data_IF_859310112091
#
_entry.id   IF_859310112091
#
_cell.length_a   1.000
_cell.length_b   1.000
_cell.length_c   1.000
_cell.angle_alpha   90.00
_cell.angle_beta   90.00
_cell.angle_gamma   90.00
#
_symmetry.space_group_name_H-M   'P 1'
#
loop_
_entity.id
_entity.type
_entity.pdbx_description
1 polymer ?
#
# COMPACT_ATOMS: atom_id res chain seq x y z
N UNK A 1 -21.72 -3.28 -1.60
CA UNK A 1 -20.94 -2.51 -0.91
C UNK A 1 -20.06 -3.86 -0.67
N UNK A 2 -18.68 -3.12 -0.19
CA UNK A 2 -17.52 -4.48 -0.42
C UNK A 2 -17.54 -4.76 1.05
N UNK A 3 -16.98 -6.65 1.33
CA UNK A 3 -17.43 -7.47 2.16
C UNK A 3 -16.44 -8.60 1.94
N UNK A 4 -15.03 -8.83 2.84
CA UNK A 4 -14.22 -9.93 2.60
C UNK A 4 -15.31 -10.94 3.34
N UNK A 5 -15.32 -11.90 2.47
CA UNK A 5 -16.31 -13.26 3.30
C UNK A 5 -15.08 -13.96 3.71
N UNK A 6 -14.09 -14.73 3.00
CA UNK A 6 -12.99 -15.34 3.17
C UNK A 6 -11.66 -15.10 3.02
N UNK A 7 -10.78 -15.37 3.67
CA UNK A 7 -9.44 -15.09 3.38
C UNK A 7 -8.46 -16.42 3.55
N UNK A 8 -7.80 -17.12 2.68
CA UNK A 8 -6.61 -18.52 2.50
C UNK A 8 -5.58 -17.86 2.67
N UNK A 9 -4.39 -18.46 3.75
CA UNK A 9 -3.09 -17.97 3.44
C UNK A 9 -1.68 -19.43 3.85
N UNK A 10 -1.41 -19.55 2.63
CA UNK A 10 -0.55 -19.94 2.88
C UNK A 10 1.31 -19.82 2.82
N UNK A 11 1.89 -20.38 3.54
CA UNK A 11 3.05 -20.17 4.02
C UNK A 11 3.22 -18.19 4.40
N UNK A 12 2.42 -17.60 4.28
CA UNK A 12 2.47 -16.32 4.95
C UNK A 12 2.70 -15.81 6.52
N UNK A 13 3.95 -15.56 6.75
CA UNK A 13 4.38 -15.02 8.19
C UNK A 13 4.46 -16.04 9.30
N UNK A 14 3.52 -16.19 10.08
CA UNK A 14 3.43 -17.30 10.97
C UNK A 14 2.32 -18.45 10.47
N UNK A 15 1.76 -18.34 9.21
CA UNK A 15 0.73 -19.10 8.48
C UNK A 15 0.98 -20.53 8.15
N UNK A 16 1.53 -21.49 8.41
CA UNK A 16 1.87 -22.73 7.17
C UNK A 16 0.41 -22.66 6.09
N UNK A 17 -0.58 -23.03 6.43
CA UNK A 17 -1.60 -23.56 5.52
C UNK A 17 -2.90 -22.64 6.87
N UNK A 18 -4.02 -22.02 6.49
CA UNK A 18 -5.04 -21.18 7.24
C UNK A 18 -5.91 -20.61 6.31
N UNK A 19 -6.96 -20.91 6.72
CA UNK A 19 -8.23 -20.12 6.58
C UNK A 19 -9.10 -19.45 7.03
N UNK A 20 -10.03 -18.79 6.96
CA UNK A 20 -10.65 -17.49 7.89
C UNK A 20 -11.75 -17.12 7.18
N UNK A 21 -12.97 -17.39 7.75
CA UNK A 21 -14.50 -17.11 7.25
C UNK A 21 -15.10 -16.15 7.67
N UNK A 22 -15.16 -15.17 7.36
CA UNK A 22 -15.78 -13.52 7.94
C UNK A 22 -17.54 -13.91 7.71
N UNK A 23 -18.32 -14.01 8.50
CA UNK A 23 -19.60 -13.94 8.22
C UNK A 23 -20.50 -13.03 8.46
N UNK A 24 -19.56 -11.92 9.77
CA UNK A 24 -20.42 -10.84 10.27
C UNK A 24 -19.86 -9.24 10.19
N UNK A 25 -20.13 -8.03 10.29
CA UNK A 25 -20.22 -6.95 9.93
C UNK A 25 -18.67 -6.72 10.90
N UNK A 26 -19.02 -6.55 12.16
CA UNK A 26 -18.08 -6.73 13.01
C UNK A 26 -17.32 -8.24 13.13
N UNK A 27 -15.84 -8.37 13.12
CA UNK A 27 -15.22 -9.54 13.81
C UNK A 27 -14.01 -8.92 14.83
N UNK A 28 -14.43 -9.92 15.52
CA UNK A 28 -12.96 -10.05 16.88
C UNK A 28 -12.15 -11.23 16.60
N UNK A 29 -11.07 -10.46 16.38
CA UNK A 29 -10.01 -11.65 16.50
C UNK A 29 -9.13 -11.58 17.38
N UNK A 30 -9.49 -12.75 18.45
CA UNK A 30 -8.99 -13.21 19.93
C UNK A 30 -7.84 -14.41 19.55
N UNK A 31 -7.19 -14.24 20.69
CA UNK A 31 -5.71 -15.32 21.14
C UNK A 31 -4.88 -14.60 22.11
N UNK A 32 -3.81 -15.45 22.13
CA UNK A 32 -2.59 -15.04 22.83
C UNK A 32 -1.43 -14.31 21.90
N UNK A 33 -0.67 -13.68 22.48
CA UNK A 33 0.18 -13.38 21.73
C UNK A 33 0.95 -14.13 20.90
N UNK A 34 1.55 -13.88 19.99
CA UNK A 34 2.22 -14.54 18.81
C UNK A 34 1.31 -15.42 18.01
N UNK A 35 0.07 -15.89 18.20
CA UNK A 35 -0.56 -16.30 17.80
C UNK A 35 -0.91 -16.17 15.80
N UNK A 36 -0.45 -14.64 15.33
CA UNK A 36 -0.59 -14.39 14.19
C UNK A 36 -1.78 -13.10 14.12
N UNK A 37 -2.46 -13.10 15.37
CA UNK A 37 -3.91 -11.80 15.14
C UNK A 37 -3.36 -10.92 14.32
N UNK A 38 -2.15 -9.89 14.68
CA UNK A 38 -1.51 -8.94 13.53
C UNK A 38 -1.10 -9.52 12.09
N UNK A 39 -0.69 -10.78 11.99
CA UNK A 39 -0.60 -11.01 10.42
C UNK A 39 -1.51 -11.49 9.76
N UNK A 40 -3.05 -11.57 10.52
CA UNK A 40 -4.36 -11.98 9.50
C UNK A 40 -4.63 -10.18 8.99
N UNK A 41 -4.07 -9.23 9.70
CA UNK A 41 -4.83 -8.14 9.34
C UNK A 41 -3.88 -7.80 8.64
N UNK A 42 -2.71 -8.03 8.86
CA UNK A 42 -1.61 -7.37 7.52
C UNK A 42 -1.66 -8.29 5.66
N UNK A 43 -2.40 -9.35 6.03
CA UNK A 43 -2.72 -10.31 5.11
C UNK A 43 -3.87 -9.69 4.30
N UNK A 44 -4.82 -9.64 5.33
CA UNK A 44 -6.16 -8.84 4.61
C UNK A 44 -5.78 -7.11 3.77
N UNK A 45 -4.60 -6.24 4.74
CA UNK A 45 -4.39 -5.36 3.85
C UNK A 45 -3.44 -5.41 2.83
N UNK A 46 -2.35 -6.78 2.74
CA UNK A 46 -1.68 -7.50 1.31
C UNK A 46 -2.56 -7.83 0.08
N UNK A 47 -4.07 -7.87 0.81
CA UNK A 47 -4.92 -8.20 -0.72
C UNK A 47 -5.50 -6.68 -0.82
N UNK A 48 -5.60 -5.73 -0.46
CA UNK A 48 -6.35 -4.59 -0.91
C UNK A 48 -5.22 -3.61 -1.41
N UNK A 49 -3.64 -3.80 -0.54
CA UNK A 49 -2.40 -2.71 -1.35
C UNK A 49 -1.54 -3.87 -1.94
N UNK A 50 -1.47 -5.07 -2.19
CA UNK A 50 -0.29 -5.80 -2.89
C UNK A 50 0.94 -5.61 -2.08
N UNK A 51 0.50 -5.31 -0.93
CA UNK A 51 2.02 -4.73 0.20
C UNK A 51 1.75 -4.79 1.79
N UNK A 52 2.65 -5.60 2.50
CA UNK A 52 2.30 -5.32 3.87
C UNK A 52 2.31 -4.08 4.46
N UNK A 53 1.47 -4.01 5.48
CA UNK A 53 1.32 -2.17 6.06
C UNK A 53 2.81 -2.60 6.96
N UNK A 54 3.27 -3.97 7.21
CA UNK A 54 4.08 -3.95 8.59
C UNK A 54 5.91 -4.13 8.32
N UNK A 55 5.66 -4.55 7.14
CA UNK A 55 6.82 -4.88 6.12
C UNK A 55 7.24 -4.20 4.85
N UNK A 56 8.63 -3.93 4.93
CA UNK A 56 8.82 -3.28 3.32
C UNK A 56 9.37 -4.45 2.20
N UNK A 57 9.95 -5.30 2.86
CA UNK A 57 10.22 -6.03 1.75
C UNK A 57 9.32 -7.38 1.67
N UNK A 58 9.00 -7.81 0.49
CA UNK A 58 8.03 -9.24 0.32
C UNK A 58 8.62 -10.05 0.95
N UNK A 59 10.05 -10.74 1.10
CA UNK A 59 10.50 -11.84 1.56
C UNK A 59 10.46 -12.19 2.72
N UNK A 60 9.73 -10.65 3.83
CA UNK A 60 9.65 -10.72 5.29
C UNK A 60 7.70 -11.36 5.20
N UNK A 61 7.62 -11.19 4.21
CA UNK A 61 5.91 -12.34 4.34
C UNK A 61 5.99 -13.39 3.99
N UNK A 62 7.05 -14.27 3.87
CA UNK A 62 7.33 -15.67 3.91
C UNK A 62 7.41 -15.99 4.88
N UNK A 63 6.66 -17.59 5.48
CA UNK A 63 6.76 -18.29 6.71
C UNK A 63 8.36 -18.60 6.83
N UNK A 64 9.39 -18.85 7.83
CA UNK A 64 10.64 -19.02 7.74
C UNK A 64 10.87 -20.42 7.06
N UNK A 65 12.20 -20.66 6.37
CA UNK A 65 12.07 -22.17 5.76
C UNK A 65 11.16 -22.24 4.40
N UNK A 66 10.37 -21.47 3.67
CA UNK A 66 9.83 -21.56 2.91
C UNK A 66 10.10 -20.21 1.99
N UNK A 67 9.89 -20.94 0.61
CA UNK A 67 10.43 -19.89 -0.47
C UNK A 67 8.93 -19.42 -1.24
N UNK A 68 7.79 -18.72 -0.99
CA UNK A 68 6.89 -17.94 -1.26
C UNK A 68 5.47 -18.22 -0.42
N UNK A 69 4.81 -17.11 -1.35
CA UNK A 69 3.42 -17.19 -0.32
C UNK A 69 2.32 -17.20 -1.32
N UNK A 70 0.93 -17.49 -0.96
CA UNK A 70 -0.30 -17.65 -1.60
C UNK A 70 -1.48 -16.94 -0.69
N UNK A 71 -1.63 -15.40 -0.70
CA UNK A 71 -2.89 -14.81 -0.36
C UNK A 71 -4.17 -14.83 -1.05
N UNK A 72 -5.41 -15.74 -0.50
CA UNK A 72 -6.52 -15.90 -1.22
C UNK A 72 -7.38 -15.40 -0.79
N UNK A 73 -8.02 -13.97 -1.14
CA UNK A 73 -9.55 -14.09 -0.32
C UNK A 73 -10.58 -14.10 -1.50
N UNK A 74 -11.84 -14.16 -0.58
CA UNK A 74 -13.33 -14.09 -1.73
C UNK A 74 -13.54 -12.85 -1.07
N UNK A 75 -13.87 -12.19 -1.84
CA UNK A 75 -14.24 -10.18 -1.34
C UNK A 75 -16.03 -10.58 -2.16
N UNK A 76 -17.01 -9.30 -1.75
CA UNK A 76 -18.15 -9.16 -2.48
C UNK A 76 -18.09 -7.45 -2.49
N UNK A 77 -18.28 -7.11 -4.40
CA UNK A 77 -17.83 -5.69 -4.53
C UNK A 77 -19.09 -5.29 -5.30
N UNK A 78 -20.23 -4.56 -4.22
CA UNK A 78 -21.00 -3.87 -5.18
C UNK A 78 -22.47 -5.15 -6.06
N UNK A 79 -22.36 -6.28 -5.06
CA UNK A 79 -22.96 -7.37 -5.35
C UNK A 79 -22.59 -8.58 -6.28
N UNK A 80 -20.81 -8.37 -6.46
CA UNK A 80 -20.66 -9.52 -7.13
C UNK A 80 -19.45 -10.27 -6.30
N UNK A 81 -19.49 -11.73 -6.73
CA UNK A 81 -18.34 -12.58 -6.11
C UNK A 81 -17.13 -12.38 -6.31
N UNK A 82 -15.69 -11.79 -5.87
CA UNK A 82 -14.49 -11.56 -6.99
C UNK A 82 -13.60 -12.75 -6.09
N UNK A 83 -12.62 -13.36 -6.55
CA UNK A 83 -11.54 -13.76 -5.94
C UNK A 83 -10.11 -13.29 -6.23
N UNK A 84 -9.63 -12.59 -5.30
CA UNK A 84 -8.38 -11.54 -5.13
C UNK A 84 -7.43 -13.09 -4.44
N UNK A 85 -6.42 -13.08 -5.70
CA UNK A 85 -5.02 -13.90 -5.46
C UNK A 85 -3.73 -13.29 -5.32
N UNK A 86 -3.16 -13.26 -4.52
CA UNK A 86 -1.27 -12.70 -4.30
C UNK A 86 -0.66 -13.93 -4.46
N UNK A 87 0.36 -14.18 -4.93
CA UNK A 87 1.12 -15.24 -5.22
C UNK A 87 2.81 -14.25 -5.28
N UNK A 88 3.68 -14.81 -4.49
CA UNK A 88 4.68 -14.51 -4.50
C UNK A 88 5.58 -15.99 -4.54
N UNK A 89 6.65 -15.83 -5.75
CA UNK A 89 7.10 -17.12 -6.28
C UNK A 89 8.60 -16.82 -5.56
N UNK A 90 8.91 -18.56 -5.43
CA UNK A 90 10.59 -18.71 -4.74
C UNK A 90 11.97 -17.51 -5.97
N UNK A 91 11.10 -17.13 -6.74
CA UNK A 91 12.38 -16.65 -7.44
C UNK A 91 11.80 -14.83 -7.52
N UNK A 92 11.07 -14.56 -6.65
CA UNK A 92 10.65 -13.14 -5.77
C UNK A 92 9.55 -12.69 -6.64
N UNK A 93 9.17 -12.83 -8.03
CA UNK A 93 8.11 -12.48 -8.43
C UNK A 93 6.74 -12.51 -8.25
N UNK A 94 6.53 -11.28 -7.86
CA UNK A 94 4.54 -11.03 -7.09
C UNK A 94 3.81 -11.33 -8.52
N UNK A 95 2.78 -12.01 -8.37
CA UNK A 95 1.78 -12.35 -9.51
C UNK A 95 0.45 -12.28 -8.27
N UNK A 96 -0.42 -11.36 -9.08
CA UNK A 96 -1.88 -10.99 -8.40
C UNK A 96 -2.71 -10.70 -9.78
N UNK A 97 -4.05 -11.31 -9.40
CA UNK A 97 -5.05 -12.05 -10.10
C UNK A 97 -6.23 -11.57 -9.77
N UNK A 98 -7.76 -11.42 -10.08
CA UNK A 98 -8.75 -11.22 -9.55
C UNK A 98 -9.59 -11.80 -10.70
N UNK A 99 -10.29 -12.42 -9.98
CA UNK A 99 -10.72 -13.80 -10.97
C UNK A 99 -10.18 -14.32 -12.00
N UNK A 100 -8.88 -14.69 -11.79
CA UNK A 100 -8.15 -15.02 -12.91
C UNK A 100 -7.81 -14.51 -14.06
N UNK A 101 -7.88 -12.68 -13.57
CA UNK A 101 -7.47 -11.73 -14.34
C UNK A 101 -5.95 -11.20 -13.69
N UNK A 102 -5.09 -11.31 -14.14
CA UNK A 102 -3.79 -11.05 -13.63
C UNK A 102 -3.49 -9.65 -14.27
N UNK A 103 -2.90 -8.70 -13.49
CA UNK A 103 -2.26 -6.91 -13.44
C UNK A 103 -1.35 -6.74 -13.82
N UNK A 104 -1.44 -6.52 -15.06
CA UNK A 104 0.20 -5.88 -15.85
C UNK A 104 1.12 -5.25 -14.54
N UNK A 105 0.57 -4.30 -14.15
CA UNK A 105 0.83 -3.73 -13.08
C UNK A 105 -0.31 -3.43 -12.05
N UNK A 106 0.11 -3.61 -10.54
CA UNK A 106 -0.12 -3.67 -9.48
C UNK A 106 -0.73 -1.89 -8.88
N UNK A 107 -0.29 -0.92 -9.55
CA UNK A 107 -1.20 0.04 -9.21
C UNK A 107 -3.09 0.27 -9.92
N UNK A 108 -3.26 -0.82 -10.75
CA UNK A 108 -4.05 -1.13 -11.30
C UNK A 108 -5.26 -1.79 -10.44
N UNK A 109 -4.87 -1.98 -9.66
CA UNK A 109 -5.72 -2.64 -8.15
C UNK A 109 -5.93 -2.16 -7.27
N UNK A 110 -4.86 -0.72 -6.60
CA UNK A 110 -5.14 -0.04 -6.12
C UNK A 110 -6.69 0.72 -5.86
N UNK A 111 -7.10 0.60 -4.29
CA UNK A 111 -8.63 1.25 -4.56
C UNK A 111 -9.90 0.67 -5.21
N UNK A 112 -9.63 -0.82 -5.32
CA UNK A 112 -10.62 -1.46 -6.23
C UNK A 112 -11.03 -2.05 -4.86
N UNK A 113 -10.54 -2.41 -3.59
CA UNK A 113 -10.71 -2.84 -2.41
C UNK A 113 -10.15 -2.04 -1.14
N UNK A 114 -10.64 -0.43 -0.68
CA UNK A 114 -10.54 0.39 0.09
C UNK A 114 -9.96 -0.56 1.33
N UNK A 115 -9.44 0.12 1.90
CA UNK A 115 -8.81 -0.85 3.68
C UNK A 115 -8.33 0.32 4.10
N UNK A 116 -8.30 0.86 5.59
CA UNK A 116 -7.75 1.41 6.28
C UNK A 116 -7.46 0.40 7.72
N UNK A 117 -6.39 0.63 8.03
CA UNK A 117 -5.29 -0.72 9.23
C UNK A 117 -5.68 1.11 9.85
N UNK A 118 -5.21 0.44 11.47
CA UNK A 118 -5.32 1.71 12.22
C UNK A 118 -4.23 0.73 13.78
N UNK A 119 -2.61 1.08 13.26
CA UNK A 119 -2.22 0.34 14.81
C UNK A 119 -1.32 1.31 14.95
N UNK A 120 -0.36 0.66 16.80
CA UNK A 120 -0.26 1.41 17.54
C UNK A 120 0.68 2.66 17.32
N UNK A 121 1.53 2.45 16.47
CA UNK A 121 2.35 3.24 15.38
C UNK A 121 1.95 4.06 14.44
N UNK A 122 0.16 4.66 14.70
CA UNK A 122 -0.18 5.67 13.81
C UNK A 122 0.05 6.57 14.62
N UNK A 123 0.30 6.70 15.33
CA UNK A 123 0.51 8.20 17.00
C UNK A 123 1.65 8.83 16.19
N UNK A 124 2.27 8.51 15.37
CA UNK A 124 3.35 9.20 14.00
C UNK A 124 3.17 10.34 13.24
N UNK A 125 1.49 10.14 13.18
CA UNK A 125 0.55 10.66 12.55
C UNK A 125 0.67 12.58 12.60
N UNK A 126 0.49 12.62 14.90
CA UNK A 126 0.29 13.47 15.69
C UNK A 126 1.75 13.48 16.20
N UNK A 127 2.55 12.85 16.34
CA UNK A 127 3.78 13.03 17.09
C UNK A 127 4.78 13.15 16.48
N UNK A 128 5.05 12.96 15.19
CA UNK A 128 6.23 12.42 13.89
C UNK A 128 6.09 13.60 12.97
N UNK A 129 6.89 13.93 11.85
CA UNK A 129 7.21 14.35 11.00
C UNK A 129 6.26 14.87 10.33
N UNK A 130 6.37 15.73 9.24
CA UNK A 130 5.52 16.12 7.71
C UNK A 130 5.30 14.92 6.65
N UNK A 131 6.63 13.99 6.92
CA UNK A 131 6.72 12.68 5.49
C UNK A 131 5.39 11.73 5.79
N UNK A 132 5.29 11.63 7.77
CA UNK A 132 4.40 10.87 8.10
C UNK A 132 2.83 11.11 7.77
N UNK A 133 2.67 12.39 7.83
CA UNK A 133 1.23 13.14 7.32
C UNK A 133 0.90 12.87 6.09
N UNK A 134 1.95 13.37 5.11
CA UNK A 134 2.05 13.71 4.06
C UNK A 134 1.50 11.88 3.30
N UNK A 135 2.56 10.53 3.72
CA UNK A 135 2.38 9.53 3.22
C UNK A 135 1.09 8.82 3.70
N UNK A 136 0.22 9.34 4.59
CA UNK A 136 -1.15 8.89 4.69
C UNK A 136 -2.06 9.57 4.13
N UNK A 137 -1.78 11.11 3.51
CA UNK A 137 -2.55 11.59 2.54
C UNK A 137 -2.30 11.08 1.33
N UNK A 138 -0.88 10.01 1.32
CA UNK A 138 -0.69 9.32 -0.19
C UNK A 138 -1.76 8.39 -0.56
N UNK A 139 -1.47 7.55 0.67
CA UNK A 139 -2.50 6.21 0.81
C UNK A 139 -3.90 6.48 0.54
N UNK A 140 -4.05 7.66 1.29
CA UNK A 140 -5.45 7.61 0.89
C UNK A 140 -5.79 8.11 -0.29
N UNK A 141 -5.50 8.92 -0.78
CA UNK A 141 -5.93 9.67 -2.18
C UNK A 141 -5.41 9.04 -3.30
N UNK A 142 -4.11 7.96 -3.23
CA UNK A 142 -4.12 6.57 -4.16
C UNK A 142 -5.18 5.87 -4.09
N UNK A 143 -6.23 5.64 -3.30
CA UNK A 143 -7.27 4.54 -3.43
C UNK A 143 -8.73 5.37 -4.09
N UNK A 144 -8.57 6.71 -4.06
CA UNK A 144 -9.42 7.56 -4.48
C UNK A 144 -9.44 7.78 -6.04
N UNK A 145 -8.01 7.79 -6.15
CA UNK A 145 -7.84 8.76 -7.74
C UNK A 145 -6.80 7.96 -8.39
N UNK A 146 -6.92 7.41 -9.10
CA UNK A 146 -5.64 6.52 -10.17
C UNK A 146 -4.80 7.00 -10.99
N UNK A 147 -5.40 8.53 -11.18
CA UNK A 147 -4.42 9.22 -11.94
C UNK A 147 -3.57 10.41 -10.94
N UNK A 148 -3.96 10.62 -9.75
CA UNK A 148 -2.90 10.89 -8.92
C UNK A 148 -2.09 9.56 -8.04
N UNK A 149 -2.29 8.94 -7.97
CA UNK A 149 -1.35 7.56 -8.21
C UNK A 149 -0.27 7.31 -9.66
N UNK A 150 -0.32 7.47 -10.67
CA UNK A 150 0.30 7.28 -11.41
C UNK A 150 1.11 8.95 -11.23
N UNK A 151 0.75 9.88 -11.22
CA UNK A 151 1.81 11.46 -10.68
C UNK A 151 2.74 10.94 -9.74
N UNK A 152 1.76 10.38 -8.22
CA UNK A 152 2.55 9.94 -7.53
C UNK A 152 3.75 9.06 -7.63
N UNK A 153 3.65 7.97 -8.63
CA UNK A 153 4.99 6.92 -9.43
C UNK A 153 5.70 7.43 -9.59
N UNK A 154 5.20 8.39 -10.86
CA UNK A 154 6.28 9.18 -11.79
C UNK A 154 7.35 10.06 -10.96
N UNK A 155 6.29 11.32 -9.93
CA UNK A 155 7.33 12.05 -9.08
C UNK A 155 8.40 11.43 -8.21
N UNK A 156 8.04 10.45 -7.39
CA UNK A 156 8.55 9.73 -6.72
C UNK A 156 10.04 9.00 -7.73
N UNK A 157 9.75 8.38 -8.52
CA UNK A 157 10.89 7.84 -9.44
C UNK A 157 11.82 8.99 -10.07
N UNK A 158 11.68 10.31 -10.54
CA UNK A 158 12.21 11.51 -10.54
C UNK A 158 13.17 11.63 -9.25
N UNK A 159 12.51 11.65 -7.96
CA UNK A 159 13.05 12.10 -7.18
C UNK A 159 14.05 11.06 -6.68
N UNK A 160 14.18 9.78 -7.12
CA UNK A 160 14.77 8.70 -6.51
C UNK A 160 16.23 9.09 -7.63
N UNK A 161 15.97 9.24 -8.91
CA UNK A 161 17.02 9.97 -9.97
C UNK A 161 17.74 10.98 -9.94
N UNK A 162 16.94 11.95 -9.48
CA UNK A 162 18.07 13.20 -8.51
C UNK A 162 18.55 13.06 -7.63
N UNK A 163 18.00 12.40 -6.72
CA UNK A 163 18.82 12.29 -5.43
C UNK A 163 19.84 11.29 -5.52
N UNK A 164 20.07 10.31 -6.53
CA UNK A 164 21.41 9.68 -7.22
C UNK A 164 21.93 10.43 -7.67
N UNK A 165 21.69 11.29 -8.75
CA UNK A 165 22.30 12.22 -9.03
C UNK A 165 23.04 12.89 -8.60
N UNK A 166 22.43 14.13 -7.52
CA UNK A 166 23.18 14.60 -6.49
C UNK A 166 24.44 14.03 -5.55
N UNK A 167 23.89 12.54 -4.92
CA UNK A 167 24.82 11.47 -4.61
C UNK A 167 26.24 11.54 -5.22
N UNK A 168 26.11 11.40 -6.46
CA UNK A 168 27.51 11.24 -7.36
C UNK A 168 28.34 12.56 -7.46
N UNK A 169 27.47 14.06 -7.42
CA UNK A 169 27.88 14.50 -7.71
C UNK A 169 28.97 14.66 -6.84
N UNK A 170 28.53 14.25 -5.37
CA UNK A 170 29.31 14.83 -4.09
C UNK A 170 30.83 13.33 -3.86
N UNK A 171 30.43 12.59 -4.57
CA UNK A 171 31.14 11.31 -4.41
C UNK A 171 32.31 11.33 -5.16
N UNK A 172 32.03 12.11 -6.46
CA UNK A 172 32.82 12.05 -8.30
C UNK A 172 33.34 13.31 -8.10
N UNK A 173 32.96 14.35 -7.47
CA UNK A 173 32.97 15.43 -7.52
C UNK A 173 32.60 16.16 -9.47
N UNK A 174 32.37 14.98 -10.13
CA UNK A 174 31.58 15.43 -11.33
C UNK A 174 30.59 15.73 -11.59
N UNK A 175 29.51 17.39 -11.86
CA UNK A 175 28.82 17.84 -11.73
C UNK A 175 28.13 17.99 -13.39
N UNK A 176 27.17 17.15 -13.58
CA UNK A 176 26.14 17.49 -14.20
C UNK A 176 24.95 17.99 -14.23
N UNK A 177 24.82 19.78 -14.26
CA UNK A 177 24.14 20.59 -14.14
C UNK A 177 22.90 20.22 -15.23
N UNK A 178 23.35 19.76 -16.94
CA UNK A 178 22.16 20.32 -17.46
C UNK A 178 21.12 18.51 -16.97
N UNK A 179 21.79 17.54 -16.71
CA UNK A 179 21.02 16.56 -16.42
C UNK A 179 19.66 16.76 -15.35
N UNK A 180 20.53 17.90 -14.02
CA UNK A 180 19.82 17.90 -13.08
C UNK A 180 18.70 18.92 -13.65
N UNK A 181 18.47 20.02 -14.50
CA UNK A 181 17.37 20.86 -14.77
C UNK A 181 16.78 19.87 -15.42
N UNK A 182 17.13 19.15 -16.44
CA UNK A 182 15.90 17.87 -16.95
C UNK A 182 15.26 17.65 -16.18
N UNK A 183 15.83 16.64 -14.71
CA UNK A 183 14.72 15.92 -13.71
C UNK A 183 14.23 17.33 -12.94
N UNK A 184 14.71 18.51 -13.07
CA UNK A 184 13.87 19.68 -12.21
C UNK A 184 12.50 19.73 -12.99
N UNK A 185 12.58 20.13 -14.55
CA UNK A 185 11.89 20.32 -15.23
C UNK A 185 10.55 19.42 -15.24
N UNK A 186 11.38 18.00 -15.01
CA UNK A 186 10.26 16.37 -14.98
C UNK A 186 9.46 16.56 -13.96
N UNK A 187 10.07 17.34 -13.20
CA UNK A 187 9.26 17.30 -11.44
C UNK A 187 8.07 17.76 -11.45
N UNK A 188 8.20 19.22 -12.42
CA UNK A 188 7.16 20.57 -11.89
C UNK A 188 5.55 19.98 -12.48
N UNK A 189 5.20 19.31 -13.52
CA UNK A 189 3.88 18.48 -13.58
C UNK A 189 3.68 17.50 -12.47
N UNK A 190 3.94 16.48 -12.01
CA UNK A 190 3.46 15.92 -11.24
C UNK A 190 3.26 16.36 -10.07
N UNK A 191 4.81 17.21 -9.76
CA UNK A 191 5.09 17.55 -8.10
C UNK A 191 3.40 18.93 -8.11
N UNK A 192 2.75 19.77 -9.28
CA UNK A 192 1.84 20.71 -9.04
C UNK A 192 0.40 19.65 -9.01
N UNK A 193 0.42 18.55 -9.90
CA UNK A 193 -0.95 18.08 -9.73
C UNK A 193 -0.79 17.61 -8.33
N UNK A 194 0.28 16.61 -7.47
CA UNK A 194 0.20 16.28 -6.35
C UNK A 194 -0.34 17.42 -5.29
N UNK A 195 0.28 18.62 -5.01
CA UNK A 195 0.22 19.52 -4.12
C UNK A 195 -1.55 19.90 -4.89
N UNK A 196 -1.98 20.17 -5.72
CA UNK A 196 -2.95 20.87 -5.63
C UNK A 196 -4.46 19.63 -5.53
N UNK A 197 -4.20 18.55 -5.69
CA UNK A 197 -4.90 17.14 -5.03
C UNK A 197 -4.76 16.97 -3.81
N UNK A 198 -3.69 17.06 -3.07
CA UNK A 198 -4.04 17.11 -1.61
C UNK A 198 -4.71 18.23 -0.99
N UNK A 199 -4.22 19.72 -1.84
CA UNK A 199 -4.92 20.62 -1.10
C UNK A 199 -6.17 20.86 -1.47
N UNK A 200 -6.67 20.78 -2.30
CA UNK A 200 -8.56 20.05 -2.09
C UNK A 200 -8.82 18.92 -1.21
N UNK A 201 -8.18 17.67 -1.40
CA UNK A 201 -8.32 17.07 -0.25
C UNK A 201 -8.86 17.41 1.23
N UNK A 202 -7.53 18.19 1.31
CA UNK A 202 -7.29 18.60 2.96
C UNK A 202 -8.43 19.77 3.53
N UNK A 203 -9.15 20.64 2.27
CA UNK A 203 -10.29 21.69 2.05
C UNK A 203 -11.70 20.61 3.05
N UNK A 204 -11.78 19.46 2.17
CA UNK A 204 -12.83 18.31 2.52
C UNK A 204 -12.97 17.38 3.84
N UNK A 205 -11.04 17.33 3.74
CA UNK A 205 -11.36 16.50 5.36
C UNK A 205 -10.86 16.92 6.51
N UNK A 206 -10.60 18.12 6.87
CA UNK A 206 -10.37 18.97 7.41
C UNK A 206 -11.48 19.42 8.28
N UNK A 207 -12.58 19.65 7.61
CA UNK A 207 -13.81 20.28 8.87
C UNK A 207 -14.67 18.68 9.30
N UNK A 208 -14.03 17.47 8.32
CA UNK A 208 -14.98 16.40 8.69
C UNK A 208 -14.36 15.83 10.09
N UNK A 209 -13.24 15.84 9.89
CA UNK A 209 -12.27 15.67 11.56
C UNK A 209 -12.52 16.63 12.38
N UNK A 210 -12.87 17.79 12.29
CA UNK A 210 -13.05 18.94 13.78
C UNK A 210 -14.62 18.35 13.77
N UNK A 211 -15.48 18.12 12.66
CA UNK A 211 -16.81 17.47 13.70
C UNK A 211 -16.85 16.32 14.57
N UNK A 212 -16.04 15.79 14.22
CA UNK A 212 -15.75 14.09 15.26
C UNK A 212 -14.96 14.95 16.68
N UNK A 213 -14.45 15.75 16.84
CA UNK A 213 -13.99 16.11 18.71
C UNK A 213 -15.20 17.64 19.00
N UNK A 214 -16.26 17.73 17.71
CA UNK A 214 -17.31 18.65 18.37
C UNK A 214 -18.14 18.07 18.88
#
# INVERSE_FOLDING_TARGET
MLQLHSISLLQFKNYTNRSFDFTNRIVGICGNNGVGKTNLLDAIHYLCFIKSYFTRQDANNVLHGNVGIRVEGNMELFDKQEKAVCILRETGKKEFAVNDNQYDKFSQHIGRYPCVVIAPDDAELITGDSKARRTFLDLLLCQLDGEYMQHLIVYKKIIEQRNSLLKSFFETGNRNFALLDVLDEQLVKPGIYIFDKRKEFLIFYLPLVKNLYN
#
